data_IF_236663065732
#
_entry.id   IF_236663065732
#
_cell.length_a   1.000
_cell.length_b   1.000
_cell.length_c   1.000
_cell.angle_alpha   90.00
_cell.angle_beta   90.00
_cell.angle_gamma   90.00
#
_symmetry.space_group_name_H-M   'P 1'
#
loop_
_entity.id
_entity.type
_entity.pdbx_description
1 polymer ?
#
# COMPACT_ATOMS: atom_id res chain seq x y z
N UNK A 1 8.33 1.42 -13.04
CA UNK A 1 9.02 1.23 -11.88
C UNK A 1 9.99 2.24 -11.23
N UNK A 2 11.41 2.53 -11.90
CA UNK A 2 11.99 3.64 -10.59
C UNK A 2 11.29 4.73 -10.70
N UNK A 3 10.77 5.56 -11.95
CA UNK A 3 10.61 7.18 -11.04
C UNK A 3 9.01 7.13 -10.36
N UNK A 4 8.03 6.08 -10.52
CA UNK A 4 7.22 5.46 -9.52
C UNK A 4 7.84 5.81 -7.78
N UNK A 5 8.78 4.68 -7.90
CA UNK A 5 9.38 4.98 -6.36
C UNK A 5 9.72 5.96 -6.42
N UNK A 6 10.55 6.96 -6.95
CA UNK A 6 10.76 8.62 -6.53
C UNK A 6 9.73 9.15 -6.25
N UNK A 7 9.06 8.62 -6.95
CA UNK A 7 7.63 9.99 -6.80
C UNK A 7 6.79 9.70 -5.64
N UNK A 8 7.05 7.99 -4.74
CA UNK A 8 6.68 7.52 -3.63
C UNK A 8 7.02 8.31 -2.56
N UNK A 9 8.64 8.14 -2.95
CA UNK A 9 9.35 8.80 -1.56
C UNK A 9 9.24 10.00 -1.61
N UNK A 10 8.85 11.04 -2.89
CA UNK A 10 9.00 12.40 -2.47
C UNK A 10 7.58 13.01 -1.82
N UNK A 11 6.25 11.72 -2.15
CA UNK A 11 5.51 12.08 -1.22
C UNK A 11 5.27 11.73 0.09
N UNK A 12 6.44 10.56 0.33
CA UNK A 12 6.40 10.46 1.86
C UNK A 12 7.46 11.55 2.63
N UNK A 13 8.27 11.44 1.87
CA UNK A 13 9.03 12.82 2.56
C UNK A 13 8.10 14.23 2.79
N UNK A 14 7.07 14.59 2.08
CA UNK A 14 5.91 15.81 1.95
C UNK A 14 5.13 15.37 2.90
N UNK A 15 4.43 13.90 3.16
CA UNK A 15 3.42 13.64 4.39
C UNK A 15 4.63 13.89 5.46
N UNK A 16 5.54 13.22 5.87
CA UNK A 16 6.23 13.23 7.02
C UNK A 16 6.89 15.19 7.65
N UNK A 17 6.85 15.67 6.43
CA UNK A 17 7.31 17.13 6.52
C UNK A 17 6.28 18.36 7.20
N UNK A 18 4.90 17.39 7.22
CA UNK A 18 3.46 18.04 8.16
C UNK A 18 3.98 17.82 9.58
N UNK A 19 4.70 16.82 10.09
CA UNK A 19 4.38 16.50 11.45
C UNK A 19 5.68 16.14 12.21
N UNK A 20 7.38 16.38 11.21
CA UNK A 20 8.55 16.72 11.79
C UNK A 20 8.67 17.60 11.37
N UNK A 21 9.75 17.72 12.80
CA UNK A 21 10.67 18.69 13.08
C UNK A 21 11.46 19.36 11.70
N UNK A 22 11.20 20.64 10.98
CA UNK A 22 11.77 21.17 10.18
C UNK A 22 13.28 20.78 9.81
N UNK A 23 13.87 20.19 8.86
CA UNK A 23 15.05 20.01 8.66
C UNK A 23 15.56 18.29 8.90
N UNK A 24 14.54 17.74 9.84
CA UNK A 24 14.89 16.55 10.23
C UNK A 24 14.85 15.17 9.04
N UNK A 25 13.61 15.86 8.28
CA UNK A 25 12.97 14.62 7.36
C UNK A 25 14.55 14.14 6.28
N UNK A 26 14.50 13.62 6.19
CA UNK A 26 15.90 12.49 5.24
C UNK A 26 15.29 10.86 4.75
N UNK A 27 16.01 10.28 3.72
CA UNK A 27 15.51 9.41 2.94
C UNK A 27 16.77 8.59 3.64
N UNK A 28 16.85 7.50 4.77
CA UNK A 28 17.96 6.71 5.52
C UNK A 28 18.09 5.53 4.80
N UNK A 29 17.66 5.11 3.84
CA UNK A 29 17.83 3.90 2.63
C UNK A 29 17.08 4.34 1.65
N UNK A 30 18.01 3.99 0.22
CA UNK A 30 17.03 4.58 -0.99
C UNK A 30 17.57 3.36 -1.87
N UNK A 31 16.62 2.70 -2.36
CA UNK A 31 16.47 1.71 -3.32
C UNK A 31 17.05 0.77 -3.18
N UNK A 32 16.55 -0.09 -2.35
CA UNK A 32 17.19 -1.15 -1.52
C UNK A 32 16.53 -2.26 -2.24
N UNK A 33 17.06 -3.36 -2.66
CA UNK A 33 16.78 -4.21 -2.92
C UNK A 33 16.19 -5.15 -1.62
N UNK A 34 14.54 -5.71 -1.16
CA UNK A 34 14.46 -6.69 -0.47
C UNK A 34 13.78 -7.89 -0.84
N UNK A 35 14.36 -8.77 -0.21
CA UNK A 35 13.56 -10.34 -0.66
C UNK A 35 12.77 -10.82 0.17
N UNK A 36 11.62 -11.45 -0.36
CA UNK A 36 10.57 -12.18 0.40
C UNK A 36 10.61 -13.38 -0.84
N UNK A 37 9.62 -14.54 -0.09
CA UNK A 37 9.73 -15.30 -0.03
C UNK A 37 9.41 -15.76 -1.95
N UNK A 38 9.13 -14.93 -2.62
CA UNK A 38 8.37 -15.12 -3.80
C UNK A 38 8.61 -13.76 -5.02
N UNK A 39 8.45 -12.77 -3.86
CA UNK A 39 9.20 -11.38 -4.71
C UNK A 39 10.37 -10.55 -4.27
N UNK A 40 10.67 -9.80 -4.79
CA UNK A 40 11.49 -8.94 -4.61
C UNK A 40 11.17 -7.13 -4.85
N UNK A 41 11.09 -6.59 -3.57
CA UNK A 41 10.62 -5.09 -4.13
C UNK A 41 11.81 -4.15 -3.75
N UNK A 42 11.95 -2.72 -4.54
CA UNK A 42 13.05 -1.88 -4.26
C UNK A 42 12.12 -1.19 -2.96
N UNK A 43 12.90 -0.64 -2.41
CA UNK A 43 12.46 0.06 -0.89
C UNK A 43 13.32 1.03 -0.26
N UNK A 44 12.64 2.01 0.57
CA UNK A 44 13.67 3.36 0.59
C UNK A 44 12.66 3.61 1.79
N UNK A 45 13.76 4.33 2.96
CA UNK A 45 13.03 4.47 4.29
C UNK A 45 13.32 5.94 4.14
N UNK A 46 12.28 6.56 4.45
CA UNK A 46 12.54 7.92 5.16
C UNK A 46 11.46 8.03 6.69
N UNK A 47 12.79 8.85 7.46
CA UNK A 47 12.49 9.29 8.57
C UNK A 47 12.42 10.55 8.83
N UNK A 48 11.99 10.78 10.01
CA UNK A 48 12.11 12.00 10.50
C UNK A 48 11.86 12.19 12.18
N UNK A 49 12.42 13.38 13.01
CA UNK A 49 11.75 13.65 13.96
C UNK A 49 10.63 14.19 14.39
N UNK A 50 9.95 13.34 15.41
CA UNK A 50 8.25 13.87 15.62
C UNK A 50 8.16 14.96 16.13
N UNK A 51 7.64 16.10 15.86
CA UNK A 51 7.59 17.71 16.35
C UNK A 51 6.68 17.46 17.43
N UNK A 52 7.15 17.71 18.76
CA UNK A 52 6.67 17.75 20.35
C UNK A 52 5.15 18.12 20.36
N UNK A 53 5.06 19.20 19.37
CA UNK A 53 3.07 19.38 18.99
C UNK A 53 2.73 18.26 18.86
N UNK A 54 3.16 17.33 17.51
CA UNK A 54 2.46 16.25 17.79
C UNK A 54 2.34 15.02 18.14
N UNK A 55 1.23 13.80 17.79
CA UNK A 55 1.46 12.52 18.88
C UNK A 55 1.86 11.73 17.76
N UNK A 56 1.59 10.23 17.70
CA UNK A 56 1.49 9.37 17.00
C UNK A 56 -0.19 9.30 15.82
N UNK A 57 -0.96 9.78 16.40
CA UNK A 57 -1.88 9.65 15.56
C UNK A 57 -1.91 10.90 14.90
N UNK A 58 -1.82 12.08 14.77
CA UNK A 58 -1.00 13.11 13.95
C UNK A 58 -0.32 12.44 13.04
N UNK A 59 0.81 11.52 13.45
CA UNK A 59 1.77 10.84 12.61
C UNK A 59 1.42 9.99 11.32
N UNK A 60 0.08 9.34 12.04
CA UNK A 60 -0.93 8.54 11.13
C UNK A 60 -1.82 9.36 10.36
N UNK A 61 -2.06 10.13 11.12
CA UNK A 61 -3.29 10.72 10.33
C UNK A 61 -2.58 11.80 8.84
N UNK A 62 -0.99 11.84 8.90
CA UNK A 62 -0.39 13.00 7.75
C UNK A 62 0.02 11.94 7.18
N UNK A 63 0.45 10.97 6.86
CA UNK A 63 0.71 9.98 6.40
C UNK A 63 -0.15 8.96 5.25
N UNK A 64 -1.79 9.22 5.82
CA UNK A 64 -2.84 8.08 5.84
C UNK A 64 -3.52 8.96 4.40
N UNK A 65 -4.20 7.97 3.63
CA UNK A 65 -3.95 6.53 3.46
C UNK A 65 -2.37 6.99 2.57
N UNK A 66 -1.74 5.22 2.40
CA UNK A 66 0.18 5.04 1.98
C UNK A 66 -0.16 5.64 0.58
N UNK A 67 0.94 6.65 -0.26
CA UNK A 67 0.84 6.77 -1.25
C UNK A 67 1.20 5.69 -2.06
N UNK A 68 1.39 4.71 -1.97
CA UNK A 68 1.44 3.15 -3.04
C UNK A 68 -0.12 2.88 -2.97
N UNK A 69 -1.31 2.90 -2.24
CA UNK A 69 -2.16 2.39 -2.60
C UNK A 69 -3.19 3.48 -3.09
N UNK A 70 -2.60 5.13 -3.27
CA UNK A 70 -3.76 5.92 -3.64
C UNK A 70 -3.25 6.70 -5.02
N UNK A 71 -1.85 6.58 -5.09
CA UNK A 71 -1.25 7.50 -6.08
C UNK A 71 -0.53 9.13 -5.63
N UNK A 72 0.07 9.70 -6.71
CA UNK A 72 0.22 11.22 -6.53
C UNK A 72 0.16 11.45 -7.55
N UNK A 73 -0.38 12.69 -7.44
CA UNK A 73 -0.88 13.98 -6.59
C UNK A 73 -1.88 12.89 -5.26
N UNK A 74 -1.60 12.84 -3.92
CA UNK A 74 -2.86 12.09 -3.56
C UNK A 74 -4.05 12.08 -3.06
N UNK A 75 -4.67 13.55 -3.01
CA UNK A 75 -5.77 13.78 -2.91
C UNK A 75 -6.74 13.60 -4.72
N UNK A 76 -5.94 14.15 -5.49
CA UNK A 76 -6.69 13.84 -6.98
C UNK A 76 -6.46 12.52 -6.97
N UNK A 77 -5.49 11.68 -6.85
CA UNK A 77 -5.62 10.28 -7.35
C UNK A 77 -6.67 9.73 -6.52
N UNK A 78 -7.01 10.17 -5.29
CA UNK A 78 -7.91 9.89 -4.68
C UNK A 78 -9.53 9.83 -4.88
N UNK A 79 -9.70 11.31 -5.57
CA UNK A 79 -10.79 11.73 -6.37
C UNK A 79 -10.80 10.60 -7.30
N UNK A 80 -10.07 10.18 -8.21
CA UNK A 80 -10.38 9.31 -9.46
C UNK A 80 -10.77 7.46 -9.10
N UNK A 81 -9.95 7.67 -7.61
CA UNK A 81 -10.42 6.30 -7.54
C UNK A 81 -12.20 6.08 -7.40
N UNK A 82 -12.17 7.32 -6.45
CA UNK A 82 -13.85 7.40 -5.80
C UNK A 82 -14.44 7.63 -6.94
N UNK A 83 -14.15 8.00 -8.26
CA UNK A 83 -14.81 7.67 -9.62
C UNK A 83 -15.16 6.78 -10.19
N UNK A 84 -14.41 5.91 -10.04
CA UNK A 84 -14.14 4.58 -10.79
C UNK A 84 -14.50 3.37 -10.18
N UNK A 85 -14.20 3.27 -8.59
CA UNK A 85 -14.10 2.31 -8.45
C UNK A 85 -15.95 1.87 -7.92
N UNK A 86 -16.73 0.92 -7.72
CA UNK A 86 -17.98 0.44 -7.97
C UNK A 86 -18.18 0.63 -6.48
N UNK A 87 -17.46 0.60 -5.50
CA UNK A 87 -17.63 0.40 -4.24
C UNK A 87 -16.52 0.72 -3.20
N UNK A 88 -16.80 1.10 -1.76
CA UNK A 88 -15.92 1.63 -0.69
C UNK A 88 -15.13 0.55 -0.24
N UNK A 89 -13.57 0.94 -0.37
CA UNK A 89 -12.45 0.06 -0.20
C UNK A 89 -12.71 -0.79 1.17
N UNK A 90 -13.36 -0.20 2.27
CA UNK A 90 -13.40 -0.70 3.40
C UNK A 90 -12.24 -1.10 4.21
N UNK A 91 -11.74 -2.13 4.17
CA UNK A 91 -10.72 -2.05 5.17
C UNK A 91 -9.35 -1.84 4.05
N UNK A 92 -9.44 -2.57 2.33
CA UNK A 92 -8.76 -2.26 1.77
C UNK A 92 -7.83 -0.85 1.49
N UNK A 93 -6.68 -1.02 1.51
CA UNK A 93 -5.91 0.28 1.37
C UNK A 93 -5.38 1.13 2.67
N UNK A 94 -6.33 0.70 3.67
CA UNK A 94 -6.51 1.23 5.02
C UNK A 94 -5.04 0.86 6.03
N UNK A 95 -5.02 0.64 7.19
CA UNK A 95 -3.92 0.21 8.17
C UNK A 95 -4.74 -0.61 9.29
N UNK A 96 -3.28 -1.63 9.34
CA UNK A 96 -3.87 -2.40 10.85
C UNK A 96 -2.71 -2.01 11.26
N UNK A 97 -2.69 -2.03 13.11
CA UNK A 97 -1.49 -1.52 13.62
C UNK A 97 -2.24 -1.57 15.27
N UNK A 98 -1.30 -1.53 15.77
CA UNK A 98 -1.16 -1.01 17.38
C UNK A 98 -0.98 0.56 17.92
N UNK A 99 -1.47 1.02 18.49
CA UNK A 99 -0.99 2.49 19.57
C UNK A 99 -0.41 1.66 20.94
N UNK A 100 0.61 2.11 21.43
CA UNK A 100 1.24 1.83 22.96
C UNK A 100 0.84 2.82 23.93
N UNK A 101 0.67 2.44 24.72
CA UNK A 101 0.80 3.52 25.85
C UNK A 101 1.91 4.71 26.29
N UNK A 102 2.81 4.10 25.85
CA UNK A 102 4.32 4.85 25.85
C UNK A 102 4.07 5.37 24.43
N UNK A 103 3.45 6.10 23.83
CA UNK A 103 3.68 6.60 22.24
C UNK A 103 3.82 6.19 21.40
N UNK A 104 4.16 4.73 21.33
CA UNK A 104 4.49 4.53 20.41
C UNK A 104 3.56 3.75 19.27
N UNK A 105 3.71 3.80 17.51
CA UNK A 105 2.57 3.40 16.75
C UNK A 105 3.98 2.47 15.69
N UNK A 106 3.10 1.15 15.26
CA UNK A 106 3.51 0.20 14.50
C UNK A 106 2.34 -0.15 13.80
N UNK A 107 2.32 -0.15 12.22
CA UNK A 107 1.23 -0.53 11.34
C UNK A 107 1.56 -1.20 9.92
N UNK A 108 0.96 -1.50 9.52
CA UNK A 108 1.28 -1.85 8.42
C UNK A 108 -0.39 -1.39 7.40
N UNK A 109 -0.27 -1.46 5.90
CA UNK A 109 -1.38 -0.92 5.04
C UNK A 109 -1.73 -2.65 4.92
N UNK A 110 -3.25 -2.89 4.85
CA UNK A 110 -3.92 -3.46 4.35
C UNK A 110 -3.99 -4.04 3.02
N UNK A 111 -3.15 -3.95 2.46
CA UNK A 111 -3.03 -5.07 1.00
C UNK A 111 -2.90 -6.63 1.92
N UNK A 112 -2.80 -7.65 0.50
CA UNK A 112 -2.93 -8.64 0.82
C UNK A 112 -3.48 -9.27 2.00
N UNK A 113 -4.58 -9.00 2.05
CA UNK A 113 -5.48 -9.44 3.26
C UNK A 113 -7.02 -10.24 2.51
N UNK A 114 -7.56 -11.18 3.84
CA UNK A 114 -8.49 -11.49 3.64
C UNK A 114 -9.94 -11.21 4.43
N UNK A 115 -10.99 -10.50 4.03
CA UNK A 115 -11.77 -9.74 5.01
C UNK A 115 -13.24 -10.91 4.96
N UNK A 116 -13.32 -11.61 6.38
CA UNK A 116 -14.45 -12.15 6.32
C UNK A 116 -15.93 -11.55 7.07
N UNK A 117 -16.95 -12.09 5.92
CA UNK A 117 -17.91 -11.19 7.01
C UNK A 117 -18.92 -12.36 6.71
N UNK A 118 -19.60 -13.37 7.98
CA UNK A 118 -20.38 -13.85 7.67
C UNK A 118 -19.75 -15.46 6.85
N UNK A 119 -20.46 -15.79 5.97
CA UNK A 119 -20.13 -16.86 4.83
C UNK A 119 -19.05 -16.28 3.49
N UNK A 120 -19.05 -15.11 3.81
CA UNK A 120 -18.31 -14.75 2.73
C UNK A 120 -16.68 -14.07 2.95
N UNK A 121 -15.98 -14.32 2.16
CA UNK A 121 -14.48 -13.77 1.98
C UNK A 121 -14.15 -12.98 0.88
N UNK A 122 -13.75 -11.40 1.30
CA UNK A 122 -13.48 -10.50 0.63
C UNK A 122 -11.91 -10.43 0.30
N UNK A 123 -11.53 -10.07 -1.15
CA UNK A 123 -9.75 -10.11 -1.49
C UNK A 123 -10.10 -9.07 -2.82
N UNK A 124 -9.22 -7.81 -2.32
CA UNK A 124 -9.08 -6.94 -3.05
C UNK A 124 -7.40 -6.35 -3.24
N UNK A 125 -7.56 -6.30 -4.54
CA UNK A 125 -6.05 -5.97 -4.87
C UNK A 125 -5.85 -4.90 -6.03
N UNK A 126 -4.92 -4.18 -6.24
CA UNK A 126 -4.66 -3.43 -7.25
C UNK A 126 -3.07 -3.12 -7.94
N UNK A 127 -3.09 -2.10 -9.15
CA UNK A 127 -2.05 -2.25 -9.42
C UNK A 127 -1.54 -0.72 -9.52
N UNK A 128 -0.44 -0.02 -9.77
CA UNK A 128 -0.04 1.36 -9.80
C UNK A 128 0.11 1.71 -11.05
N UNK A 129 -0.69 2.30 -11.69
CA UNK A 129 -1.00 2.93 -13.12
C UNK A 129 -0.21 4.30 -13.19
N UNK A 130 0.69 3.84 -14.24
CA UNK A 130 1.55 5.29 -15.23
C UNK A 130 0.88 5.21 -16.14
N UNK A 131 1.77 6.35 -16.97
CA UNK A 131 1.61 6.93 -18.60
C UNK A 131 1.81 5.71 -19.53
N UNK A 132 2.93 4.86 -19.10
CA UNK A 132 3.39 3.34 -19.75
C UNK A 132 2.67 2.34 -19.49
N UNK A 133 1.80 2.54 -18.34
CA UNK A 133 0.90 0.95 -18.13
C UNK A 133 0.32 0.22 -19.42
N UNK A 134 0.33 -1.00 -19.29
CA UNK A 134 -0.53 -2.14 -20.47
C UNK A 134 -1.48 -2.40 -19.90
N UNK A 135 -2.66 -2.18 -20.08
CA UNK A 135 -3.94 -2.37 -19.33
C UNK A 135 -3.75 -4.25 -18.93
N UNK A 136 -3.65 -4.84 -20.11
CA UNK A 136 -3.53 -6.32 -19.99
C UNK A 136 -2.95 -6.77 -18.87
N UNK A 137 -1.75 -5.98 -18.87
CA UNK A 137 -0.30 -6.60 -17.90
C UNK A 137 -0.77 -6.20 -16.58
N UNK A 138 -1.30 -4.76 -16.33
CA UNK A 138 -1.58 -4.89 -15.17
C UNK A 138 -3.17 -5.53 -14.23
N UNK A 139 -3.75 -6.03 -15.71
CA UNK A 139 -4.81 -6.58 -15.08
C UNK A 139 -4.42 -8.07 -14.56
N UNK A 140 -3.60 -8.65 -15.12
CA UNK A 140 -3.00 -9.88 -14.42
C UNK A 140 -1.96 -9.69 -13.48
N UNK A 141 -1.20 -8.23 -13.27
CA UNK A 141 -0.63 -8.55 -12.07
C UNK A 141 -1.65 -8.08 -10.97
N UNK A 142 -3.18 -7.37 -11.11
CA UNK A 142 -4.18 -7.68 -10.05
C UNK A 142 -4.66 -9.11 -9.36
N UNK A 143 -4.25 -9.84 -10.41
CA UNK A 143 -4.92 -10.91 -10.74
C UNK A 143 -3.79 -11.75 -9.45
N UNK A 144 -2.60 -11.98 -10.11
CA UNK A 144 -1.31 -13.03 -9.52
C UNK A 144 -1.32 -12.11 -7.66
N UNK A 145 -1.44 -11.01 -7.63
CA UNK A 145 -1.72 -10.53 -5.81
C UNK A 145 -2.58 -10.78 -5.33
N UNK A 146 -3.96 -11.09 -6.07
CA UNK A 146 -4.96 -11.57 -5.68
C UNK A 146 -4.66 -12.98 -5.22
N UNK A 147 -3.85 -14.09 -5.97
CA UNK A 147 -4.40 -15.49 -5.95
C UNK A 147 -3.58 -16.36 -4.81
N UNK A 148 -2.71 -15.75 -3.94
CA UNK A 148 -1.90 -15.92 -2.88
C UNK A 148 -3.12 -16.35 -1.69
N UNK A 149 -3.97 -15.46 -1.68
CA UNK A 149 -5.00 -15.02 -1.04
C UNK A 149 -6.07 -16.28 -1.08
N UNK A 150 -6.64 -16.28 -2.25
CA UNK A 150 -7.40 -16.68 -3.32
C UNK A 150 -7.22 -18.75 -2.69
N UNK A 151 -5.83 -18.89 -3.45
CA UNK A 151 -5.50 -20.29 -2.88
C UNK A 151 -5.28 -20.70 -1.70
N UNK A 152 -5.36 -19.64 -0.60
CA UNK A 152 -5.12 -19.86 0.61
C UNK A 152 -6.61 -20.57 1.59
N UNK A 153 -7.91 -19.92 0.77
CA UNK A 153 -9.01 -20.44 0.57
C UNK A 153 -9.18 -21.63 -0.28
N UNK A 154 -8.66 -22.13 -0.80
CA UNK A 154 -8.88 -23.51 -1.81
C UNK A 154 -9.52 -22.73 -2.83
N UNK A 155 -9.30 -21.43 -3.58
CA UNK A 155 -9.70 -21.66 -4.60
C UNK A 155 -8.55 -21.73 -5.54
N UNK A 156 -8.74 -22.45 -6.88
CA UNK A 156 -7.75 -22.72 -7.96
C UNK A 156 -8.51 -21.95 -9.07
N UNK A 157 -7.46 -21.84 -9.97
CA UNK A 157 -8.09 -20.96 -11.29
C UNK A 157 -8.45 -22.47 -12.47
N UNK A 158 -9.80 -21.90 -13.28
CA UNK A 158 -9.68 -22.64 -14.00
C UNK A 158 -8.87 -23.53 -14.89
N UNK A 159 -7.90 -22.30 -15.77
CA UNK A 159 -6.43 -23.10 -15.76
C UNK A 159 -5.87 -24.08 -15.12
N UNK A 160 -5.94 -23.84 -13.69
CA UNK A 160 -4.58 -24.57 -13.32
C UNK A 160 -5.30 -26.17 -12.80
N UNK A 161 -6.84 -26.42 -13.26
CA UNK A 161 -7.34 -27.70 -13.23
C UNK A 161 -6.92 -28.17 -14.60
N UNK A 162 -6.18 -27.95 -15.58
CA UNK A 162 -6.78 -28.47 -16.90
C UNK A 162 -5.01 -28.96 -17.00
N UNK A 163 -4.01 -28.56 -16.06
CA UNK A 163 -2.76 -29.02 -15.78
C UNK A 163 -2.20 -30.44 -15.34
N UNK A 164 -3.71 -30.44 -14.23
CA UNK A 164 -3.51 -31.38 -13.26
C UNK A 164 -4.21 -32.89 -13.89
N UNK A 165 -5.01 -32.51 -14.79
CA UNK A 165 -5.30 -33.96 -15.82
C UNK A 165 -4.51 -35.19 -16.94
#
# INVERSE_FOLDING_TARGET
>A
ELAEHVMLVDLGRNDLSRVCEAGTVNVTEKMVIERYSHVMHIVSNVEGRLSPQYDAYDALAATFPAGTVSGAPKVRSMEIIEELEPDRRGPYAGVVGYFSNSGNLDSCITIRTILIQGDKAHVQAGAGLVADSDPATEYEETRNKAMAMLRSLGYERPQDREEAV
#
